data_IF_763534605012
#
_entry.id   IF_763534605012
#
_cell.length_a   1.000
_cell.length_b   1.000
_cell.length_c   1.000
_cell.angle_alpha   90.00
_cell.angle_beta   90.00
_cell.angle_gamma   90.00
#
_symmetry.space_group_name_H-M   'P 1'
#
loop_
_entity.id
_entity.type
_entity.pdbx_description
1 polymer ?
#
# COMPACT_ATOMS: atom_id res chain seq x y z
N UNK A 1 1.85 -7.89 -12.69
CA UNK A 1 2.72 -5.88 -12.29
C UNK A 1 3.30 -5.96 -10.80
N UNK A 2 3.91 -5.61 -10.75
CA UNK A 2 4.59 -4.79 -8.96
C UNK A 2 4.51 -3.62 -9.56
N UNK A 3 4.19 -2.51 -8.64
CA UNK A 3 4.07 -0.58 -8.90
C UNK A 3 4.59 -0.85 -7.29
N UNK A 4 5.43 -0.01 -7.39
CA UNK A 4 6.11 1.08 -6.45
C UNK A 4 6.61 2.17 -6.83
N UNK A 5 7.14 2.61 -5.30
CA UNK A 5 7.62 4.01 -5.19
C UNK A 5 8.85 4.50 -5.09
N UNK A 6 9.88 5.24 -5.85
CA UNK A 6 10.98 5.52 -6.14
C UNK A 6 11.96 5.84 -4.68
N UNK A 7 11.20 6.00 -4.21
CA UNK A 7 11.84 6.11 -2.71
C UNK A 7 11.03 5.00 -1.11
N UNK A 8 11.71 3.68 -2.10
CA UNK A 8 11.54 2.55 -1.76
C UNK A 8 12.78 2.06 -1.48
N UNK A 9 13.49 1.27 -0.04
CA UNK A 9 14.67 0.37 -0.73
C UNK A 9 13.98 -1.13 -0.44
N UNK A 10 14.76 -2.19 -1.12
CA UNK A 10 13.59 -3.24 -0.89
C UNK A 10 14.56 -4.37 -0.29
N UNK A 11 14.22 -5.00 0.67
CA UNK A 11 15.03 -5.68 1.31
C UNK A 11 14.93 -7.18 0.68
N UNK A 12 16.37 -7.92 1.58
CA UNK A 12 16.63 -9.19 0.89
C UNK A 12 14.78 -10.37 0.79
N UNK A 13 15.05 -10.92 -0.37
CA UNK A 13 14.04 -12.39 -0.84
C UNK A 13 12.70 -11.16 -0.12
N UNK A 14 12.52 -10.22 -0.57
CA UNK A 14 11.22 -9.22 -0.52
C UNK A 14 10.08 -10.08 -1.88
N UNK A 15 10.52 -10.27 -3.00
CA UNK A 15 9.93 -10.99 -4.37
C UNK A 15 9.73 -12.49 -3.81
N UNK A 16 10.58 -13.07 -3.07
CA UNK A 16 9.90 -14.87 -2.45
C UNK A 16 9.29 -14.80 -1.91
N UNK A 17 8.70 -13.81 -1.32
CA UNK A 17 7.65 -14.19 -0.48
C UNK A 17 5.95 -13.34 -1.31
N UNK A 18 6.24 -12.74 -2.13
CA UNK A 18 5.11 -12.55 -2.88
C UNK A 18 4.72 -13.36 -3.56
N UNK A 19 5.65 -13.99 -4.48
CA UNK A 19 5.73 -14.79 -5.36
C UNK A 19 5.33 -16.11 -4.89
N UNK A 20 5.89 -16.56 -3.68
CA UNK A 20 5.24 -17.49 -3.53
C UNK A 20 3.60 -17.88 -2.75
N UNK A 21 3.29 -16.73 -2.14
CA UNK A 21 1.94 -16.21 -2.29
C UNK A 21 0.77 -16.55 -2.85
N UNK A 22 1.39 -15.99 -4.05
CA UNK A 22 0.47 -15.98 -5.57
C UNK A 22 0.48 -17.49 -6.11
N UNK A 23 1.76 -18.73 -5.57
CA UNK A 23 1.46 -19.82 -6.59
C UNK A 23 0.87 -20.32 -5.55
N UNK A 24 0.46 -20.39 -4.39
CA UNK A 24 -0.79 -21.00 -3.07
C UNK A 24 -1.73 -20.90 -3.52
N UNK A 25 -1.99 -19.81 -3.96
CA UNK A 25 -3.52 -19.31 -4.32
C UNK A 25 -3.80 -19.59 -5.50
N UNK A 26 -4.89 -20.57 -6.28
CA UNK A 26 -5.16 -20.92 -7.64
C UNK A 26 -6.54 -19.35 -7.81
N UNK A 27 -5.61 -18.13 -7.75
CA UNK A 27 -6.53 -17.36 -8.30
C UNK A 27 -5.62 -16.09 -9.06
N UNK A 28 -6.46 -15.47 -9.69
CA UNK A 28 -5.76 -14.30 -10.28
C UNK A 28 -6.39 -13.06 -9.78
N UNK A 29 -7.93 -12.78 -8.78
CA UNK A 29 -7.86 -12.13 -8.05
C UNK A 29 -7.30 -11.27 -6.48
N UNK A 30 -6.58 -11.42 -6.49
CA UNK A 30 -5.63 -10.93 -5.63
C UNK A 30 -5.12 -9.16 -5.27
N UNK A 31 -4.43 -8.81 -4.25
CA UNK A 31 -4.03 -7.93 -4.35
C UNK A 31 -2.74 -7.70 -3.14
N UNK A 32 -1.63 -7.99 -3.21
CA UNK A 32 -0.97 -8.61 -2.28
C UNK A 32 0.13 -7.22 -2.01
N UNK A 33 0.92 -6.63 -1.04
CA UNK A 33 1.59 -5.69 -0.65
C UNK A 33 2.32 -6.44 0.33
N UNK A 34 3.90 -5.60 0.38
CA UNK A 34 5.22 -5.76 1.10
C UNK A 34 4.24 -4.91 2.57
N UNK A 35 5.30 -5.52 3.49
CA UNK A 35 5.53 -4.52 4.65
C UNK A 35 6.24 -3.13 4.60
N UNK A 36 5.66 -2.45 5.16
CA UNK A 36 6.98 -1.17 5.10
C UNK A 36 7.47 -0.96 6.66
N UNK A 37 8.77 -0.79 6.30
CA UNK A 37 9.34 -0.60 7.38
C UNK A 37 9.38 0.96 7.45
N UNK A 38 9.15 2.04 8.44
CA UNK A 38 9.75 3.09 8.60
C UNK A 38 9.91 3.77 10.11
N UNK A 39 10.61 5.04 10.15
CA UNK A 39 11.10 5.67 11.28
C UNK A 39 9.98 6.43 12.01
N UNK A 40 8.90 6.44 11.55
CA UNK A 40 7.53 7.02 12.29
C UNK A 40 6.77 6.09 13.14
N UNK A 41 6.67 5.92 14.49
CA UNK A 41 6.29 5.41 15.38
C UNK A 41 5.01 5.46 15.29
N UNK A 42 4.16 6.19 14.97
CA UNK A 42 2.43 6.75 15.01
C UNK A 42 1.83 6.38 13.37
N UNK A 43 2.75 5.75 12.42
CA UNK A 43 2.53 4.92 11.49
C UNK A 43 2.02 3.35 11.48
N UNK A 44 0.83 3.37 11.61
CA UNK A 44 -0.14 1.68 11.55
C UNK A 44 0.14 1.22 10.45
N UNK A 45 -0.09 -0.13 11.05
CA UNK A 45 0.70 -1.43 9.85
C UNK A 45 1.93 -1.28 9.50
N UNK A 46 2.65 -0.34 9.85
CA UNK A 46 4.42 -0.20 9.50
C UNK A 46 5.16 -0.49 10.44
N UNK A 47 6.07 -1.39 10.09
CA UNK A 47 7.40 -1.79 11.09
C UNK A 47 7.83 -0.52 11.63
N UNK A 48 8.58 -0.40 12.56
CA UNK A 48 8.57 0.32 12.91
C UNK A 48 11.06 0.72 13.34
N UNK A 49 11.33 0.94 12.38
CA UNK A 49 12.71 0.81 12.79
C UNK A 49 13.06 2.23 11.93
N UNK A 50 14.05 3.42 12.58
CA UNK A 50 14.70 4.71 11.70
C UNK A 50 16.36 4.33 11.20
N UNK A 51 16.46 4.03 9.85
CA UNK A 51 17.65 3.97 9.43
C UNK A 51 17.95 5.23 8.63
N UNK A 52 17.59 6.00 8.62
CA UNK A 52 17.48 7.26 7.86
C UNK A 52 16.37 7.91 7.17
N UNK A 53 16.34 9.10 6.77
CA UNK A 53 15.25 9.36 6.19
C UNK A 53 15.39 9.90 4.09
N UNK A 54 16.99 10.36 4.05
CA UNK A 54 17.03 10.40 2.65
C UNK A 54 18.42 9.22 2.25
N UNK A 55 18.64 9.52 0.73
CA UNK A 55 20.20 9.03 0.43
C UNK A 55 21.35 9.32 1.16
N UNK A 56 21.50 10.25 1.88
CA UNK A 56 22.88 10.97 2.27
C UNK A 56 23.25 10.57 3.73
N UNK A 57 21.67 10.16 4.93
CA UNK A 57 22.10 9.58 6.03
C UNK A 57 21.59 8.39 5.97
N UNK A 58 21.64 7.57 5.06
CA UNK A 58 20.73 6.27 4.63
C UNK A 58 21.64 5.18 5.67
N UNK A 59 21.53 4.72 6.93
CA UNK A 59 22.33 3.68 7.53
C UNK A 59 21.84 2.17 6.86
N UNK A 60 21.93 1.48 5.91
CA UNK A 60 21.72 0.35 4.79
C UNK A 60 22.12 -0.77 6.50
N UNK A 61 23.43 -0.45 6.63
CA UNK A 61 24.39 -1.74 7.57
C UNK A 61 23.30 -1.64 8.84
N UNK A 62 22.59 -1.14 9.48
CA UNK A 62 21.85 -0.81 10.52
C UNK A 62 20.16 -1.31 10.20
N UNK A 63 19.58 -1.05 8.82
CA UNK A 63 18.95 -1.81 8.41
C UNK A 63 19.30 -3.50 8.43
N UNK A 64 20.11 -3.55 7.61
CA UNK A 64 20.30 -5.10 7.21
C UNK A 64 20.28 -5.54 8.52
N UNK A 65 20.95 -5.45 9.73
CA UNK A 65 21.42 -5.89 10.88
C UNK A 65 20.11 -6.31 11.80
N UNK A 66 19.00 -5.34 11.62
CA UNK A 66 17.75 -5.16 12.50
C UNK A 66 16.30 -6.03 11.83
N UNK A 67 16.49 -5.63 10.42
CA UNK A 67 14.87 -5.50 9.84
C UNK A 67 14.19 -7.10 10.03
N UNK A 68 14.74 -8.20 10.35
CA UNK A 68 14.79 -9.30 10.41
C UNK A 68 13.98 -9.45 11.97
N UNK A 69 14.09 -8.44 12.81
CA UNK A 69 14.36 -8.92 14.35
C UNK A 69 12.66 -8.35 14.20
N UNK A 70 11.95 -7.67 13.42
CA UNK A 70 11.02 -6.88 13.93
C UNK A 70 9.66 -7.55 13.25
N UNK A 71 8.95 -7.61 14.28
CA UNK A 71 7.69 -9.00 13.85
C UNK A 71 6.54 -8.14 13.76
N UNK A 72 5.95 -8.74 13.10
CA UNK A 72 4.36 -8.23 12.85
C UNK A 72 3.74 -9.90 11.75
N UNK A 73 2.25 -9.82 12.25
CA UNK A 73 1.48 -10.50 11.19
C UNK A 73 1.27 -10.21 9.56
N UNK A 74 0.90 -11.15 9.04
CA UNK A 74 0.15 -11.00 7.88
C UNK A 74 -1.16 -10.59 7.90
N UNK A 75 -1.70 -9.40 7.20
CA UNK A 75 -2.77 -8.64 7.61
C UNK A 75 -3.26 -8.63 6.63
N UNK A 76 -4.99 -8.88 6.38
CA UNK A 76 -6.06 -8.42 5.18
C UNK A 76 -6.41 -6.27 5.84
N UNK A 77 -6.57 -6.53 4.24
CA UNK A 77 -6.95 -5.10 4.18
C UNK A 77 -5.57 -3.68 3.56
N UNK A 78 -4.41 -4.26 2.92
CA UNK A 78 -3.64 -3.38 2.62
C UNK A 78 -4.16 -2.38 1.48
N UNK A 79 -3.88 -1.43 1.17
CA UNK A 79 -3.78 -0.47 0.57
C UNK A 79 -2.43 0.10 -0.44
N UNK A 80 -1.12 -0.04 0.10
CA UNK A 80 -0.16 0.70 -0.17
C UNK A 80 0.81 -0.15 -0.75
N UNK A 81 1.61 1.01 -1.70
CA UNK A 81 2.74 0.20 -2.08
C UNK A 81 4.04 -0.10 -1.65
N UNK A 82 4.96 -0.86 -1.77
CA UNK A 82 4.84 -2.08 -3.30
C UNK A 82 3.26 -2.98 -3.30
N UNK A 83 2.95 -3.21 -3.97
CA UNK A 83 1.74 -4.15 -4.49
C UNK A 83 2.33 -4.85 -5.79
N UNK A 84 1.56 -6.19 -5.93
CA UNK A 84 1.58 -7.39 -6.90
C UNK A 84 0.22 -7.19 -7.11
N UNK A 85 -0.36 -7.10 -8.23
CA UNK A 85 -1.70 -7.23 -8.90
C UNK A 85 -1.46 -7.94 -10.49
N UNK A 86 -2.71 -9.12 -10.41
CA UNK A 86 -2.05 -9.91 -11.90
C UNK A 86 -2.35 -8.91 -13.01
N UNK A 87 -1.42 -9.40 -13.81
CA UNK A 87 -1.62 -8.26 -15.03
C UNK A 87 -3.06 -7.96 -15.81
N UNK A 88 -3.62 -9.54 -15.98
CA UNK A 88 -5.05 -9.28 -16.55
C UNK A 88 -5.86 -8.22 -15.60
N UNK A 89 -6.33 -7.98 -14.47
CA UNK A 89 -6.87 -7.34 -13.34
C UNK A 89 -6.53 -6.01 -13.24
N UNK A 90 -5.22 -5.61 -13.68
CA UNK A 90 -4.31 -4.30 -13.93
C UNK A 90 -4.89 -3.54 -15.24
N UNK A 91 -4.91 -4.36 -16.12
CA UNK A 91 -5.25 -3.91 -17.57
C UNK A 91 -6.67 -3.42 -17.44
N UNK A 92 -7.50 -4.78 -16.95
CA UNK A 92 -9.10 -4.54 -16.89
C UNK A 92 -9.61 -3.22 -16.23
N UNK A 93 -9.16 -2.72 -14.75
CA UNK A 93 -9.15 -1.58 -13.93
C UNK A 93 -9.07 -0.58 -14.31
N UNK A 94 -7.80 -0.18 -15.64
CA UNK A 94 -7.18 0.76 -15.85
C UNK A 94 -6.18 1.39 -14.74
N UNK A 95 -5.44 0.91 -14.47
CA UNK A 95 -4.32 1.60 -13.55
C UNK A 95 -4.97 2.45 -12.60
N UNK A 96 -4.02 3.40 -12.14
CA UNK A 96 -4.59 4.52 -11.23
C UNK A 96 -5.42 5.47 -12.20
N UNK A 97 -5.90 6.14 -11.67
CA UNK A 97 -7.05 7.18 -11.83
C UNK A 97 -6.47 8.65 -11.72
N UNK A 98 -6.72 9.24 -12.98
CA UNK A 98 -6.31 10.82 -13.12
C UNK A 98 -6.48 12.01 -12.24
N UNK A 99 -7.45 11.61 -11.83
CA UNK A 99 -8.25 12.56 -11.26
C UNK A 99 -8.23 12.75 -9.35
N UNK A 100 -6.85 11.52 -9.00
CA UNK A 100 -6.11 11.40 -7.68
C UNK A 100 -5.00 12.29 -8.08
N UNK A 101 -4.41 12.79 -8.98
CA UNK A 101 -3.29 13.67 -9.24
C UNK A 101 -3.22 14.39 -7.98
N UNK A 102 -1.95 14.73 -7.24
CA UNK A 102 -0.76 14.02 -7.56
C UNK A 102 -0.57 12.81 -6.98
N UNK A 103 -1.58 11.88 -6.44
CA UNK A 103 -1.39 10.75 -5.49
C UNK A 103 -2.55 10.51 -4.54
N UNK A 104 -2.82 11.46 -3.78
CA UNK A 104 -3.38 11.52 -2.65
C UNK A 104 -4.83 10.47 -2.79
N UNK A 105 -5.58 9.54 -2.44
CA UNK A 105 -6.53 8.83 -2.59
C UNK A 105 -6.32 7.53 -3.60
N UNK A 106 -5.54 7.63 -4.60
CA UNK A 106 -5.45 6.68 -5.64
C UNK A 106 -5.17 5.21 -4.86
N UNK A 107 -4.50 5.01 -3.96
CA UNK A 107 -3.98 3.35 -3.52
C UNK A 107 -5.57 2.79 -3.48
N UNK A 108 -6.66 3.88 -2.86
CA UNK A 108 -7.84 3.43 -1.99
C UNK A 108 -8.68 2.98 -3.21
N UNK A 109 -9.10 4.12 -4.61
CA UNK A 109 -9.32 4.00 -5.46
C UNK A 109 -8.88 2.77 -6.53
N UNK A 110 -7.80 2.41 -6.35
CA UNK A 110 -7.57 1.16 -6.87
C UNK A 110 -8.25 0.01 -6.57
N UNK A 111 -8.35 0.06 -5.06
CA UNK A 111 -8.64 -1.10 -4.07
C UNK A 111 -9.88 -1.22 -4.35
N UNK A 112 -10.75 -0.22 -5.10
CA UNK A 112 -12.31 0.00 -4.76
C UNK A 112 -12.69 -0.47 -6.39
N UNK A 113 -11.66 0.05 -7.52
CA UNK A 113 -12.29 -0.77 -8.56
C UNK A 113 -11.76 -2.40 -8.92
N UNK A 114 -10.57 -2.71 -7.88
CA UNK A 114 -10.37 -4.29 -7.82
C UNK A 114 -10.93 -4.72 -7.07
N UNK A 115 -12.24 -3.83 -6.21
CA UNK A 115 -13.32 -4.76 -5.28
C UNK A 115 -14.37 -5.07 -6.18
N UNK A 116 -14.55 -3.98 -6.76
CA UNK A 116 -15.67 -4.35 -7.80
C UNK A 116 -15.59 -5.04 -9.20
N UNK A 117 -14.23 -5.60 -9.40
CA UNK A 117 -13.91 -7.39 -10.22
C UNK A 117 -13.58 -8.13 -9.55
N UNK A 118 -14.34 -7.92 -8.14
CA UNK A 118 -14.57 -9.39 -7.63
C UNK A 118 -13.12 -9.48 -6.73
N UNK A 119 -12.20 -9.28 -6.66
CA UNK A 119 -11.28 -8.89 -5.67
C UNK A 119 -11.76 -9.20 -4.23
N UNK A 120 -11.55 -9.90 -3.16
CA UNK A 120 -10.97 -10.36 -2.00
C UNK A 120 -9.99 -10.07 -1.29
N UNK A 121 -8.86 -10.25 -1.89
CA UNK A 121 -7.47 -11.08 -1.04
C UNK A 121 -6.85 -9.48 -1.28
N UNK A 122 -6.83 -8.89 -0.02
CA UNK A 122 -6.12 -7.46 0.14
C UNK A 122 -5.34 -7.86 0.82
N UNK A 123 -4.09 -8.45 0.71
CA UNK A 123 -3.33 -8.78 2.17
C UNK A 123 -1.80 -8.13 1.78
N UNK A 124 -1.54 -7.59 3.50
CA UNK A 124 0.23 -7.16 3.27
C UNK A 124 0.64 -8.80 3.84
N UNK A 125 1.74 -8.57 3.02
CA UNK A 125 3.00 -10.12 3.38
C UNK A 125 4.03 -9.45 4.58
N UNK A 126 4.04 -9.80 5.64
CA UNK A 126 4.55 -9.22 6.82
C UNK A 126 6.37 -9.70 6.93
N UNK A 127 6.55 -10.88 6.01
CA UNK A 127 7.78 -10.89 5.26
C UNK A 127 8.41 -10.74 4.23
N UNK A 128 7.75 -9.69 3.41
CA UNK A 128 7.72 -9.22 2.64
C UNK A 128 8.44 -7.55 2.56
N UNK A 129 9.33 -7.47 2.81
CA UNK A 129 9.58 -5.98 3.53
C UNK A 129 10.50 -5.30 2.57
N UNK A 130 10.20 -3.77 2.82
CA UNK A 130 10.66 -2.69 2.32
C UNK A 130 10.75 -1.75 3.31
N UNK A 131 12.45 -1.01 3.16
CA UNK A 131 12.10 0.51 4.01
C UNK A 131 11.76 2.07 3.16
N UNK A 132 11.11 2.52 3.74
CA UNK A 132 10.53 3.73 2.97
C UNK A 132 10.70 4.69 3.60
N UNK A 133 11.76 5.35 2.92
CA UNK A 133 11.97 6.77 3.01
C UNK A 133 11.40 8.30 3.74
N UNK A 134 10.07 7.97 3.25
CA UNK A 134 8.74 8.20 3.99
C UNK A 134 8.45 9.72 2.74
N UNK A 135 8.39 9.56 1.80
CA UNK A 135 7.67 11.20 1.12
C UNK A 135 8.78 11.90 0.58
N UNK A 136 9.84 11.75 0.27
CA UNK A 136 11.17 12.82 0.44
C UNK A 136 10.54 13.50 -0.34
N UNK A 137 10.10 13.92 -1.96
CA UNK A 137 9.90 14.49 -2.86
C UNK A 137 8.64 15.59 -1.88
N UNK A 138 7.74 15.11 -1.42
CA UNK A 138 6.73 16.00 -1.27
C UNK A 138 6.89 16.54 0.26
N UNK A 139 7.62 16.27 1.15
CA UNK A 139 9.06 17.02 2.27
C UNK A 139 9.50 17.89 1.73
N UNK A 140 9.87 17.80 0.85
CA UNK A 140 10.91 19.40 0.37
C UNK A 140 9.82 20.35 -0.69
N UNK A 141 8.39 20.22 -0.98
CA UNK A 141 7.82 20.90 -1.73
C UNK A 141 6.67 21.49 -0.98
N UNK A 142 6.96 22.25 0.12
CA UNK A 142 6.11 23.01 0.97
C UNK A 142 4.98 22.34 1.74
N UNK A 143 5.14 21.80 2.95
CA UNK A 143 4.63 21.17 4.01
C UNK A 143 3.24 21.10 4.20
N UNK A 144 2.64 22.46 4.25
CA UNK A 144 1.67 23.11 5.00
C UNK A 144 0.38 23.05 3.86
N UNK A 145 0.49 23.30 2.48
CA UNK A 145 -0.41 23.32 1.82
C UNK A 145 -0.98 22.30 1.19
N UNK A 146 0.27 21.48 0.53
CA UNK A 146 -0.79 20.01 0.17
C UNK A 146 -1.16 19.33 1.29
N UNK A 147 -0.30 18.68 2.02
CA UNK A 147 -0.90 17.60 3.03
C UNK A 147 -2.47 18.26 3.16
N UNK A 148 -2.51 19.06 3.94
CA UNK A 148 -4.22 19.35 4.41
C UNK A 148 -5.26 19.37 3.16
N UNK A 149 -4.97 20.25 2.38
CA UNK A 149 -6.04 20.29 0.95
C UNK A 149 -6.33 18.91 0.36
N UNK A 150 -5.05 18.34 0.15
CA UNK A 150 -5.60 17.22 -1.21
C UNK A 150 -6.01 16.36 -0.44
N UNK A 151 -5.10 15.48 0.90
CA UNK A 151 -6.40 14.58 1.35
C UNK A 151 -7.66 15.01 1.73
N UNK A 152 -8.54 16.09 1.72
CA UNK A 152 -9.68 16.88 1.61
C UNK A 152 -10.23 16.52 0.64
N UNK A 153 -9.47 17.28 -0.80
CA UNK A 153 -9.91 16.85 -1.77
C UNK A 153 -10.26 15.50 -2.17
N UNK A 154 -9.29 14.13 -2.20
CA UNK A 154 -9.25 12.60 -2.62
C UNK A 154 -10.55 12.62 -1.86
N UNK A 155 -10.66 12.55 -0.44
CA UNK A 155 -12.03 12.12 -0.01
C UNK A 155 -13.23 12.86 -0.59
N UNK A 156 -13.10 13.62 -0.98
CA UNK A 156 -14.15 14.57 -1.60
C UNK A 156 -14.86 13.48 -3.09
N UNK A 157 -13.38 13.48 -3.85
CA UNK A 157 -13.13 12.54 -4.76
C UNK A 157 -14.14 11.24 -4.93
N UNK A 158 -13.40 10.17 -3.90
CA UNK A 158 -13.32 9.30 -3.74
C UNK A 158 -15.33 8.83 -3.55
N UNK A 159 -15.34 10.29 -2.69
CA UNK A 159 -16.95 9.82 -2.09
C UNK A 159 -17.97 9.91 -3.60
N UNK A 160 -18.11 11.69 -3.92
CA UNK A 160 -19.02 11.14 -5.09
C UNK A 160 -18.35 10.10 -6.75
N UNK A 161 -17.42 9.77 -6.54
CA UNK A 161 -17.09 8.81 -7.46
C UNK A 161 -17.45 7.06 -7.06
N UNK A 162 -17.65 7.00 -5.46
CA UNK A 162 -17.59 5.79 -5.16
C UNK A 162 -19.02 5.68 -4.54
N UNK A 163 -19.54 6.95 -3.79
CA UNK A 163 -21.27 6.75 -2.93
C UNK A 163 -20.70 6.59 -1.47
N UNK A 164 -18.94 6.84 -1.18
CA UNK A 164 -18.66 6.01 0.06
C UNK A 164 -17.42 6.72 0.65
N UNK A 165 -17.58 7.05 2.18
CA UNK A 165 -15.77 7.39 2.21
C UNK A 165 -14.60 6.32 2.15
N UNK A 166 -13.63 6.94 2.11
CA UNK A 166 -12.71 5.97 2.16
C UNK A 166 -12.26 5.21 3.54
N UNK A 167 -12.72 6.07 4.29
CA UNK A 167 -12.71 5.27 5.37
C UNK A 167 -13.58 4.19 6.26
N UNK A 168 -15.02 4.44 5.43
CA UNK A 168 -15.70 3.24 5.35
C UNK A 168 -15.54 2.23 4.61
N UNK A 169 -15.17 2.33 3.51
CA UNK A 169 -14.16 1.27 2.50
C UNK A 169 -13.73 0.70 2.71
N UNK A 170 -12.32 1.49 3.62
CA UNK A 170 -11.06 0.39 4.77
C UNK A 170 -11.62 -0.34 5.91
N UNK A 171 -12.44 0.31 6.34
CA UNK A 171 -12.90 -0.51 7.70
C UNK A 171 -13.87 -1.67 6.96
N UNK A 172 -15.10 -1.35 6.57
CA UNK A 172 -16.47 -2.29 6.35
C UNK A 172 -15.91 -3.39 5.51
N UNK A 173 -15.16 -2.84 4.25
CA UNK A 173 -15.04 -3.64 3.15
C UNK A 173 -12.95 -4.32 3.00
N UNK A 174 -12.65 -3.93 3.49
CA UNK A 174 -10.79 -4.10 3.11
C UNK A 174 -10.95 -4.87 4.14
N UNK A 175 -11.39 -4.59 5.67
CA UNK A 175 -10.68 -5.14 6.49
C UNK A 175 -11.34 -5.60 7.70
N UNK A 176 -12.85 -6.11 6.84
CA UNK A 176 -13.91 -7.04 7.46
C UNK A 176 -13.48 -8.34 7.77
N UNK A 177 -13.51 -8.76 8.76
CA UNK A 177 -13.67 -10.18 8.86
C UNK A 177 -14.58 -11.13 8.12
N UNK A 178 -15.95 -10.13 7.71
CA UNK A 178 -17.11 -11.17 7.05
C UNK A 178 -16.24 -10.27 5.09
N UNK A 179 -16.13 -11.76 4.28
CA UNK A 179 -16.31 -11.85 3.11
C UNK A 179 -17.87 -11.40 2.78
N UNK A 180 -17.58 -10.38 2.22
CA UNK A 180 -18.89 -9.88 1.79
C UNK A 180 -18.58 -10.71 0.10
N UNK A 181 -19.76 -11.55 0.02
CA UNK A 181 -19.79 -12.26 -1.59
C UNK A 181 -20.34 -11.28 -2.77
N UNK A 182 -20.79 -10.25 -2.31
CA UNK A 182 -21.63 -9.25 -3.68
C UNK A 182 -20.74 -7.83 -3.25
N UNK A 183 -20.22 -7.35 -4.44
CA UNK A 183 -19.91 -5.99 -4.78
C UNK A 183 -20.81 -5.18 -4.47
N UNK A 184 -20.84 -4.08 -3.66
CA UNK A 184 -22.23 -2.86 -4.50
C UNK A 184 -22.54 -2.84 -5.39
#
# INVERSE_FOLDING_TARGET
ILYSHDDMYFLPKWDYFLINKVKQINSKKFYFSSIMINGDPNLKGHLNLFAGDTLENFDEKKLLENYQNLEHDDFQGSTWAPHLIHKELWNKVGGFSEEFSPGAGSDPDLNMKLWNEGVRIFQCLSKSRVYHFGSVTIRKKNKNFFKKNQGSLANKIFLLKWGMSIKTFKKFYLRSHFIHNNPL
#
